data_IF_813295049528
#
_entry.id   IF_813295049528
#
_cell.length_a   1.000
_cell.length_b   1.000
_cell.length_c   1.000
_cell.angle_alpha   90.00
_cell.angle_beta   90.00
_cell.angle_gamma   90.00
#
_symmetry.space_group_name_H-M   'P 1'
#
loop_
_entity.id
_entity.type
_entity.pdbx_description
1 polymer ?
#
# COMPACT_ATOMS: atom_id res chain seq x y z
N UNK A 1 -4.39 -15.49 -17.70
CA UNK A 1 -4.70 -14.77 -16.70
C UNK A 1 -5.25 -13.16 -16.64
N UNK A 2 -4.06 -12.25 -17.70
CA UNK A 2 -5.65 -11.02 -18.12
C UNK A 2 -7.08 -11.07 -18.00
N UNK A 3 -7.72 -11.89 -18.33
CA UNK A 3 -8.82 -12.17 -19.22
C UNK A 3 -9.83 -12.39 -17.67
N UNK A 4 -9.36 -12.95 -16.72
CA UNK A 4 -10.45 -13.17 -15.39
C UNK A 4 -11.00 -12.05 -14.89
N UNK A 5 -10.35 -11.53 -14.55
CA UNK A 5 -10.51 -10.20 -13.51
C UNK A 5 -9.90 -8.91 -13.93
N UNK A 6 -9.16 -8.74 -14.87
CA UNK A 6 -8.89 -7.82 -15.16
C UNK A 6 -10.10 -6.91 -15.96
N UNK A 7 -10.42 -7.79 -17.49
CA UNK A 7 -11.55 -7.54 -18.10
C UNK A 7 -12.34 -6.85 -17.47
N UNK A 8 -13.50 -7.71 -16.62
CA UNK A 8 -14.56 -7.19 -15.39
C UNK A 8 -14.08 -5.77 -15.17
N UNK A 9 -13.12 -5.65 -14.29
CA UNK A 9 -12.50 -4.41 -13.62
C UNK A 9 -12.76 -3.37 -14.78
N UNK A 10 -12.40 -3.54 -15.68
CA UNK A 10 -11.83 -2.60 -16.61
C UNK A 10 -12.66 -2.21 -17.13
N UNK A 11 -13.90 -3.28 -17.19
CA UNK A 11 -15.38 -2.55 -17.91
C UNK A 11 -16.24 -1.50 -16.55
N UNK A 12 -16.56 -2.30 -15.51
CA UNK A 12 -16.75 -1.51 -14.74
C UNK A 12 -16.55 -0.47 -14.07
N UNK A 13 -14.90 -0.21 -13.71
CA UNK A 13 -14.32 0.83 -13.04
C UNK A 13 -13.94 1.57 -13.96
N UNK A 14 -13.67 0.97 -15.27
CA UNK A 14 -12.81 2.57 -16.33
C UNK A 14 -11.70 2.96 -15.92
N UNK A 15 -10.97 2.39 -15.35
CA UNK A 15 -9.40 3.07 -14.78
C UNK A 15 -8.85 4.03 -16.09
N UNK A 16 -8.34 5.10 -15.50
CA UNK A 16 -7.89 5.60 -16.74
C UNK A 16 -6.23 5.84 -15.76
N UNK A 17 -5.15 5.40 -17.31
CA UNK A 17 -3.75 5.66 -17.17
C UNK A 17 -3.23 6.08 -17.94
N UNK A 18 -1.98 7.10 -16.94
CA UNK A 18 -0.69 7.86 -17.77
C UNK A 18 0.13 7.45 -17.51
N UNK A 19 1.36 7.33 -18.45
CA UNK A 19 2.58 7.14 -18.28
C UNK A 19 3.29 5.41 -18.93
N UNK A 20 1.88 4.99 -19.18
CA UNK A 20 2.07 3.29 -19.66
C UNK A 20 3.22 3.18 -20.49
N UNK A 21 3.63 3.82 -21.82
CA UNK A 21 5.65 3.92 -22.04
C UNK A 21 6.22 3.99 -21.09
N UNK A 22 6.10 4.33 -20.10
CA UNK A 22 7.65 4.03 -19.27
C UNK A 22 7.72 2.73 -18.56
N UNK A 23 7.00 1.60 -18.66
CA UNK A 23 6.58 0.39 -18.64
C UNK A 23 7.92 -0.31 -19.15
N UNK A 24 9.12 -0.96 -19.37
CA UNK A 24 9.88 -1.77 -20.38
C UNK A 24 8.39 -2.71 -20.81
N UNK A 25 8.66 -3.15 -22.24
CA UNK A 25 8.64 -4.29 -22.55
C UNK A 25 8.50 -5.73 -22.00
N UNK A 26 9.95 -5.85 -21.84
CA UNK A 26 10.78 -6.74 -21.53
C UNK A 26 11.83 -6.50 -20.53
N UNK A 27 12.83 -7.40 -19.78
CA UNK A 27 13.35 -7.31 -18.77
C UNK A 27 12.70 -6.72 -17.11
N UNK A 28 13.50 -6.82 -16.28
CA UNK A 28 12.83 -6.41 -14.78
C UNK A 28 12.52 -5.20 -14.72
N UNK A 29 12.21 -4.89 -13.86
CA UNK A 29 11.37 -3.24 -13.21
C UNK A 29 10.82 -3.48 -11.76
N UNK A 30 11.10 -1.91 -11.41
CA UNK A 30 10.66 -2.21 -9.83
C UNK A 30 9.48 -0.87 -9.35
N UNK A 31 8.13 -1.37 -9.87
CA UNK A 31 7.05 -0.62 -9.55
C UNK A 31 6.80 -0.44 -8.23
N UNK A 32 7.23 0.96 -7.86
CA UNK A 32 7.14 2.14 -6.41
C UNK A 32 5.62 2.73 -6.49
N UNK A 33 4.87 2.12 -5.33
CA UNK A 33 3.43 2.62 -5.64
C UNK A 33 3.43 3.67 -4.10
N UNK A 34 2.69 4.81 -4.20
CA UNK A 34 1.63 4.87 -3.01
C UNK A 34 0.83 3.96 -2.75
N UNK A 35 0.20 3.39 -1.41
CA UNK A 35 -1.10 2.67 -1.02
C UNK A 35 -2.10 3.61 -0.68
N UNK A 36 -3.35 3.21 -0.79
CA UNK A 36 -4.80 4.16 -0.44
C UNK A 36 -5.70 2.67 -0.42
N UNK A 37 -6.24 1.69 -1.11
CA UNK A 37 -6.63 0.98 -0.88
C UNK A 37 -5.88 -0.52 -1.25
N UNK A 38 -6.79 -1.44 -0.98
CA UNK A 38 -6.71 -3.16 -1.24
C UNK A 38 -7.16 -3.16 -2.51
N UNK A 39 -7.82 -1.92 -2.94
CA UNK A 39 -8.19 -1.98 -4.38
C UNK A 39 -6.92 -1.84 -5.01
N UNK A 40 -5.82 -1.09 -4.80
CA UNK A 40 -4.87 -0.91 -5.44
C UNK A 40 -4.09 -2.40 -6.03
N UNK A 41 -3.71 -3.29 -5.27
CA UNK A 41 -3.50 -4.51 -6.09
C UNK A 41 -4.52 -5.33 -7.01
N UNK A 42 -5.54 -4.83 -7.64
CA UNK A 42 -5.79 -5.22 -8.55
C UNK A 42 -5.97 -3.87 -9.69
N UNK A 43 -6.25 -2.61 -9.30
CA UNK A 43 -6.36 -2.32 -10.44
C UNK A 43 -4.98 -1.67 -11.03
N UNK A 44 -3.98 -1.70 -10.45
CA UNK A 44 -2.60 -1.62 -11.11
C UNK A 44 -2.40 -2.85 -12.09
N UNK A 45 -2.22 -4.37 -11.38
CA UNK A 45 -2.40 -5.46 -12.11
C UNK A 45 -3.62 -5.87 -13.45
N UNK A 46 -4.36 -4.94 -13.14
CA UNK A 46 -5.76 -5.09 -14.03
C UNK A 46 -5.42 -4.18 -15.40
N UNK A 47 -4.55 -3.01 -15.28
CA UNK A 47 -4.40 -2.13 -16.21
C UNK A 47 -2.64 -2.30 -17.25
N UNK A 48 -1.86 -3.07 -16.71
CA UNK A 48 -0.47 -3.32 -16.69
C UNK A 48 -0.74 -4.46 -17.86
N UNK A 49 0.12 -4.37 -18.96
CA UNK A 49 0.07 -5.23 -20.23
C UNK A 49 0.83 -6.26 -19.52
N UNK A 50 2.06 -6.40 -18.51
CA UNK A 50 2.86 -7.62 -17.97
C UNK A 50 2.78 -7.96 -16.70
N UNK A 51 2.84 -8.94 -16.17
CA UNK A 51 2.31 -9.52 -14.85
C UNK A 51 3.00 -8.75 -14.01
N UNK A 52 2.63 -7.81 -13.11
CA UNK A 52 3.64 -7.55 -12.06
C UNK A 52 3.92 -8.40 -10.55
N UNK A 53 4.20 -8.60 -9.93
CA UNK A 53 4.13 -9.63 -8.62
C UNK A 53 4.53 -8.52 -7.44
N UNK A 54 3.35 -8.83 -6.64
CA UNK A 54 3.97 -7.99 -5.10
C UNK A 54 3.47 -8.93 -4.39
N UNK A 55 3.71 -8.59 -2.74
CA UNK A 55 4.17 -9.57 -2.00
C UNK A 55 2.64 -9.09 -0.86
N UNK A 56 2.38 -10.48 -0.36
CA UNK A 56 1.33 -10.53 0.11
C UNK A 56 1.72 -11.34 1.38
N UNK A 57 0.43 -11.04 2.36
CA UNK A 57 0.66 -11.56 4.24
C UNK A 57 0.30 -13.15 3.26
N UNK A 58 0.97 -14.33 4.27
CA UNK A 58 1.14 -15.58 4.03
C UNK A 58 -0.32 -15.97 4.60
N UNK A 59 -0.98 -15.80 4.75
CA UNK A 59 -1.92 -16.08 5.63
C UNK A 59 -3.31 -16.37 4.64
N UNK A 60 -3.24 -15.16 3.74
CA UNK A 60 -3.98 -15.48 2.18
C UNK A 60 -3.75 -16.67 1.33
N UNK A 61 -2.99 -17.35 1.68
CA UNK A 61 -2.94 -18.63 0.79
C UNK A 61 -2.78 -20.05 2.07
N UNK A 62 -2.03 -19.86 3.53
CA UNK A 62 -2.50 -21.02 3.94
C UNK A 62 -3.68 -21.24 5.13
N UNK A 63 -4.79 -20.51 4.67
CA UNK A 63 -6.09 -21.01 5.14
C UNK A 63 -6.53 -22.37 4.91
N UNK A 64 -6.85 -23.22 5.71
CA UNK A 64 -7.53 -24.73 4.90
C UNK A 64 -8.36 -24.54 4.34
N UNK A 65 -9.11 -25.52 4.04
CA UNK A 65 -10.30 -25.63 3.54
C UNK A 65 -10.63 -25.43 1.63
N UNK A 66 -11.81 -25.37 1.20
CA UNK A 66 -11.82 -24.98 -0.31
C UNK A 66 -11.70 -23.89 -0.59
N UNK A 67 -12.62 -22.70 0.47
CA UNK A 67 -12.40 -21.10 0.83
C UNK A 67 -10.90 -20.73 0.36
N UNK A 68 -10.12 -21.39 1.47
CA UNK A 68 -8.47 -21.00 1.56
C UNK A 68 -7.86 -21.40 0.13
N UNK A 69 -8.16 -22.51 -0.40
CA UNK A 69 -7.67 -22.89 -1.57
C UNK A 69 -8.08 -21.90 -2.36
N UNK A 70 -9.53 -21.41 -2.77
CA UNK A 70 -10.14 -20.47 -3.86
C UNK A 70 -9.58 -19.02 -3.53
N UNK A 71 -9.30 -18.60 -2.17
CA UNK A 71 -8.62 -17.90 -2.21
C UNK A 71 -6.93 -17.60 -2.44
N UNK A 72 -6.18 -18.77 -1.82
CA UNK A 72 -4.40 -19.08 -2.37
C UNK A 72 -4.77 -18.86 -4.25
N UNK A 73 -5.18 -19.63 -4.92
CA UNK A 73 -5.71 -19.22 -5.90
C UNK A 73 -5.99 -18.41 -6.82
N UNK A 74 -6.76 -17.11 -6.31
CA UNK A 74 -7.39 -15.81 -6.69
C UNK A 74 -5.83 -15.01 -6.44
N UNK A 75 -5.34 -15.11 -5.12
CA UNK A 75 -4.19 -13.91 -4.80
C UNK A 75 -2.72 -14.45 -5.58
N UNK A 76 -2.87 -16.10 -5.64
CA UNK A 76 -1.43 -16.74 -7.04
C UNK A 76 -1.66 -16.26 -8.39
N UNK A 77 -3.09 -15.98 -8.47
CA UNK A 77 -3.52 -15.65 -9.45
C UNK A 77 -3.49 -13.91 -9.73
N UNK A 78 -3.44 -13.32 -9.27
CA UNK A 78 -3.56 -12.06 -9.41
C UNK A 78 -1.92 -11.47 -9.01
N UNK A 79 -0.98 -12.60 -9.29
CA UNK A 79 0.75 -11.92 -8.92
C UNK A 79 0.95 -11.53 -7.62
N UNK A 80 0.02 -11.91 -6.37
CA UNK A 80 1.00 -12.03 -5.57
C UNK A 80 1.66 -13.26 -4.86
N UNK A 81 2.56 -12.75 -4.27
CA UNK A 81 3.82 -14.05 -3.80
C UNK A 81 3.34 -14.40 -2.05
N UNK A 82 3.40 -15.18 -1.33
CA UNK A 82 3.29 -15.44 0.01
C UNK A 82 4.32 -14.67 0.56
N UNK A 83 4.58 -14.27 1.07
CA UNK A 83 5.98 -14.11 2.53
C UNK A 83 5.53 -14.06 3.46
N UNK A 84 6.21 -14.64 4.77
CA UNK A 84 5.70 -14.68 5.88
C UNK A 84 6.44 -13.13 6.76
N UNK A 85 6.17 -12.67 7.00
CA UNK A 85 5.76 -11.22 7.45
C UNK A 85 5.80 -11.66 8.84
N UNK A 86 5.59 -12.69 9.59
CA UNK A 86 5.55 -12.68 11.46
C UNK A 86 7.30 -12.61 11.62
N UNK A 87 6.96 -11.49 12.52
CA UNK A 87 8.39 -11.13 13.00
C UNK A 87 9.47 -9.65 12.60
N UNK A 88 9.33 -8.59 13.38
CA UNK A 88 9.79 -7.37 13.47
C UNK A 88 11.25 -7.66 12.47
N UNK A 89 11.70 -7.94 12.43
CA UNK A 89 13.30 -7.89 11.66
C UNK A 89 13.07 -8.98 10.16
N UNK A 90 12.69 -10.02 10.54
CA UNK A 90 12.20 -11.14 9.18
C UNK A 90 12.01 -10.53 8.26
N UNK A 91 10.71 -9.67 8.50
CA UNK A 91 9.49 -9.34 7.30
C UNK A 91 10.32 -8.47 6.08
N UNK A 92 11.15 -7.66 6.22
CA UNK A 92 11.73 -6.77 5.54
C UNK A 92 13.03 -7.40 4.75
N UNK A 93 13.79 -8.47 5.10
CA UNK A 93 14.87 -9.32 4.53
C UNK A 93 13.78 -10.23 3.68
N UNK A 94 12.98 -11.20 3.77
CA UNK A 94 12.29 -12.03 3.15
C UNK A 94 11.02 -11.07 2.34
N UNK A 95 10.77 -10.26 2.26
CA UNK A 95 10.55 -9.20 1.65
C UNK A 95 11.55 -9.05 -0.11
N UNK A 96 12.97 -8.40 0.67
CA UNK A 96 13.78 -7.97 0.08
C UNK A 96 14.21 -9.08 -0.96
N UNK A 97 14.62 -10.67 -0.49
CA UNK A 97 14.50 -11.60 -1.11
C UNK A 97 13.84 -12.00 -1.98
N UNK A 98 12.15 -12.08 -1.86
CA UNK A 98 11.54 -12.55 -3.03
C UNK A 98 11.10 -11.34 -3.77
N UNK A 99 11.54 -9.91 -3.43
CA UNK A 99 12.01 -9.35 -4.87
C UNK A 99 12.97 -9.13 -5.71
N UNK A 100 13.77 -9.82 -4.95
CA UNK A 100 14.85 -10.36 -6.09
C UNK A 100 14.54 -11.40 -7.01
N UNK A 101 13.99 -12.45 -6.44
CA UNK A 101 13.83 -13.49 -6.96
C UNK A 101 12.94 -13.45 -7.86
N UNK A 102 11.86 -12.44 -7.68
CA UNK A 102 11.27 -12.02 -8.97
C UNK A 102 11.50 -11.11 -9.93
N UNK A 103 12.79 -10.20 -9.75
CA UNK A 103 13.46 -9.56 -10.93
C UNK A 103 14.52 -10.68 -11.68
N UNK A 104 14.62 -11.48 -10.77
CA UNK A 104 15.87 -12.13 -11.39
C UNK A 104 15.47 -12.98 -12.82
N UNK A 105 13.81 -13.18 -12.61
CA UNK A 105 13.23 -13.76 -13.60
C UNK A 105 12.35 -13.17 -14.49
N UNK A 106 13.57 -11.86 -14.71
CA UNK A 106 12.87 -10.57 -15.68
C UNK A 106 11.61 -10.31 -15.49
N UNK A 107 10.67 -10.22 -14.47
CA UNK A 107 9.46 -9.94 -13.83
C UNK A 107 9.09 -8.35 -13.37
N UNK A 108 7.87 -8.19 -13.25
CA UNK A 108 8.07 -6.49 -12.92
C UNK A 108 7.47 -7.16 -11.21
N UNK A 109 8.35 -6.20 -10.27
CA UNK A 109 8.03 -6.29 -9.08
C UNK A 109 7.32 -5.46 -8.04
N UNK A 110 6.34 -5.27 -7.83
CA UNK A 110 5.70 -4.56 -6.83
C UNK A 110 5.70 -4.37 -5.70
N UNK A 111 6.24 -2.74 -5.07
CA UNK A 111 6.46 -2.06 -3.94
C UNK A 111 5.65 -1.39 -3.50
N UNK A 112 5.21 -1.22 -2.05
CA UNK A 112 4.12 -0.11 -1.58
C UNK A 112 5.24 0.52 -0.46
N UNK A 113 6.15 1.47 -0.85
CA UNK A 113 7.42 1.96 0.31
C UNK A 113 6.88 2.34 1.40
N UNK A 114 5.99 2.71 1.67
CA UNK A 114 5.17 3.77 2.88
C UNK A 114 4.86 2.28 3.86
N UNK A 115 5.27 0.70 3.16
CA UNK A 115 4.63 -0.24 4.16
C UNK A 115 3.31 -1.20 4.71
N UNK A 116 2.81 -0.24 4.33
CA UNK A 116 1.16 -0.08 4.84
C UNK A 116 0.00 0.92 3.85
N UNK A 117 -0.87 0.67 3.50
CA UNK A 117 -1.90 1.52 3.24
C UNK A 117 -1.89 2.69 4.22
N UNK A 118 -1.95 4.00 3.38
CA UNK A 118 -2.56 5.18 3.76
C UNK A 118 -3.93 5.21 4.80
N UNK A 119 -3.86 5.40 5.84
CA UNK A 119 -5.03 5.94 6.94
C UNK A 119 -6.22 6.86 5.97
N UNK A 120 -5.71 7.70 5.65
CA UNK A 120 -6.89 8.82 5.06
C UNK A 120 -6.33 9.83 3.97
N UNK A 121 -5.51 9.40 2.63
CA UNK A 121 -5.44 9.72 1.64
C UNK A 121 -3.61 10.09 1.89
N UNK A 122 -3.33 10.51 2.32
CA UNK A 122 -2.16 11.08 2.46
C UNK A 122 -0.98 10.36 2.20
N UNK A 123 0.01 11.33 1.85
CA UNK A 123 1.41 10.11 1.34
C UNK A 123 2.18 10.06 2.54
N UNK A 124 3.07 8.79 3.06
CA UNK A 124 3.36 8.99 3.98
C UNK A 124 5.10 8.80 3.86
N UNK A 125 5.68 9.20 5.16
CA UNK A 125 7.20 8.88 5.00
C UNK A 125 7.80 7.10 4.38
N UNK A 126 8.64 6.97 3.60
CA UNK A 126 9.00 5.81 3.05
C UNK A 126 9.52 5.13 3.44
N UNK A 127 9.46 3.53 3.64
CA UNK A 127 10.71 2.98 4.61
C UNK A 127 11.77 2.34 3.82
N UNK A 128 13.10 3.47 4.56
CA UNK A 128 13.94 2.97 3.14
C UNK A 128 15.05 1.44 2.91
N UNK A 129 14.61 0.14 3.71
CA UNK A 129 14.69 -0.99 3.56
C UNK A 129 14.45 -1.90 2.34
N UNK A 130 13.21 -1.64 2.39
CA UNK A 130 12.82 -2.85 1.05
C UNK A 130 12.52 -2.86 -0.12
N UNK A 131 12.20 -1.25 -0.56
CA UNK A 131 12.44 -0.72 -2.26
C UNK A 131 14.18 -0.42 -2.16
N UNK A 132 14.66 0.39 -1.54
CA UNK A 132 16.28 0.65 -2.18
C UNK A 132 17.04 -0.72 -1.74
N UNK A 133 17.18 -1.37 -0.88
CA UNK A 133 18.01 -2.62 -0.96
C UNK A 133 17.28 -3.67 -2.21
N UNK A 134 16.31 -3.47 -2.86
CA UNK A 134 16.18 -4.47 -3.68
C UNK A 134 16.24 -3.70 -4.81
N UNK A 135 16.49 -2.62 -5.23
CA UNK A 135 16.55 -1.67 -6.04
C UNK A 135 18.21 -1.86 -6.83
N UNK A 136 18.97 -1.63 -5.11
CA UNK A 136 20.51 -1.84 -5.47
C UNK A 136 21.07 -2.90 -5.54
N UNK A 137 20.67 -3.88 -5.17
CA UNK A 137 21.05 -5.38 -5.09
C UNK A 137 20.79 -6.19 -6.67
N UNK A 138 19.21 -5.61 -7.49
CA UNK A 138 19.00 -6.07 -8.59
C UNK A 138 19.45 -5.07 -10.07
N UNK A 139 19.77 -4.11 -9.59
CA UNK A 139 20.46 -2.81 -10.51
C UNK A 139 19.35 -2.44 -11.60
N UNK A 140 18.08 -3.25 -10.72
CA UNK A 140 16.59 -3.06 -11.72
C UNK A 140 16.17 -1.42 -11.56
N UNK A 141 16.00 -0.86 -12.60
CA UNK A 141 15.16 0.19 -12.66
C UNK A 141 13.55 0.49 -12.07
N UNK A 142 13.85 1.83 -11.21
CA UNK A 142 12.23 2.16 -10.08
C UNK A 142 11.78 3.10 -10.93
N UNK A 143 10.67 2.66 -10.96
CA UNK A 143 9.19 3.15 -11.93
C UNK A 143 8.34 3.55 -10.80
N UNK A 144 8.65 5.06 -10.37
CA UNK A 144 7.12 5.72 -9.79
C UNK A 144 5.70 5.39 -9.92
N UNK A 145 4.80 5.09 -9.18
CA UNK A 145 3.53 4.91 -9.56
C UNK A 145 2.97 5.59 -8.58
N UNK A 146 1.56 6.33 -8.92
CA UNK A 146 0.59 7.22 -8.35
C UNK A 146 -0.95 6.37 -8.75
N UNK A 147 -1.57 5.80 -7.56
CA UNK A 147 -2.87 5.45 -7.37
C UNK A 147 -3.50 6.51 -7.09
N UNK A 148 -4.40 6.67 -7.72
CA UNK A 148 -5.26 7.88 -7.49
C UNK A 148 -6.87 7.90 -7.09
N UNK A 149 -7.48 8.02 -6.29
CA UNK A 149 -9.50 7.96 -6.03
C UNK A 149 -9.30 6.76 -5.48
N UNK A 150 -8.40 5.58 -5.19
CA UNK A 150 -9.01 4.43 -4.92
C UNK A 150 -9.54 4.12 -3.65
N UNK A 151 -8.91 5.20 -2.59
CA UNK A 151 -9.26 5.27 -1.56
C UNK A 151 -10.89 5.71 -1.11
N UNK A 152 -11.17 6.70 -2.42
CA UNK A 152 -12.76 6.58 -2.43
C UNK A 152 -13.80 5.90 -2.89
N UNK A 153 -13.10 4.84 -3.44
CA UNK A 153 -13.83 3.64 -4.09
C UNK A 153 -14.12 2.52 -3.14
N UNK A 154 -12.91 2.34 -2.33
CA UNK A 154 -12.51 1.10 -1.00
C UNK A 154 -11.93 1.83 -0.07
N UNK A 155 -12.77 2.87 0.81
CA UNK A 155 -12.11 3.35 1.66
C UNK A 155 -11.79 2.21 3.03
N UNK A 156 -10.64 2.38 3.78
CA UNK A 156 -10.09 1.52 5.09
C UNK A 156 -11.85 1.03 5.73
N UNK A 157 -11.77 -0.19 5.99
CA UNK A 157 -13.03 -1.04 6.65
C UNK A 157 -14.21 -0.92 6.02
N UNK A 158 -14.42 -1.05 4.37
CA UNK A 158 -15.36 -0.55 3.81
C UNK A 158 -14.99 -2.07 2.66
N UNK A 159 -16.31 -3.19 2.58
CA UNK A 159 -16.35 -4.40 2.10
C UNK A 159 -16.90 -4.26 0.49
N UNK A 160 -17.80 -3.33 0.33
CA UNK A 160 -18.03 -2.94 -0.99
C UNK A 160 -17.49 -1.77 -2.10
N UNK A 161 -16.97 -1.87 -2.83
CA UNK A 161 -16.30 -0.73 -3.91
C UNK A 161 -17.25 0.32 -4.43
N UNK A 162 -17.36 1.51 -4.57
CA UNK A 162 -17.89 2.15 -5.17
C UNK A 162 -17.70 2.08 -6.68
N UNK A 163 -18.65 2.49 -7.28
CA UNK A 163 -18.39 2.69 -9.13
C UNK A 163 -17.94 3.52 -9.21
N UNK A 164 -16.10 4.02 -9.67
CA UNK A 164 -16.13 5.43 -9.78
C UNK A 164 -14.93 4.77 -10.50
N UNK A 165 -14.46 5.91 -11.15
CA UNK A 165 -12.75 5.83 -11.99
C UNK A 165 -11.47 6.11 -11.29
N UNK A 166 -11.10 5.03 -11.11
CA UNK A 166 -9.54 5.35 -10.28
C UNK A 166 -8.62 5.85 -11.20
N UNK A 167 -7.44 6.39 -10.96
CA UNK A 167 -6.36 7.11 -11.70
C UNK A 167 -4.96 6.37 -11.47
N UNK A 168 -4.38 6.02 -12.41
CA UNK A 168 -3.24 5.79 -12.76
C UNK A 168 -1.94 6.37 -13.37
N UNK A 169 -0.92 7.22 -12.40
CA UNK A 169 0.24 7.52 -13.61
C UNK A 169 1.24 6.99 -13.37
N UNK A 170 2.29 6.78 -14.01
CA UNK A 170 3.23 5.92 -14.02
C UNK A 170 4.35 7.47 -14.45
N UNK A 171 5.35 7.24 -13.64
CA UNK A 171 6.61 7.88 -13.91
C UNK A 171 7.50 7.36 -14.78
N UNK A 172 8.73 8.48 -15.04
CA UNK A 172 9.82 7.91 -15.82
C UNK A 172 10.90 6.90 -14.48
N UNK A 173 11.48 5.89 -15.47
CA UNK A 173 12.30 4.85 -14.73
C UNK A 173 13.26 6.02 -14.34
N UNK A 174 13.49 5.38 -13.00
CA UNK A 174 14.64 6.07 -12.09
C UNK A 174 15.70 5.47 -12.31
N UNK A 175 17.08 5.77 -12.64
CA UNK A 175 18.17 5.20 -12.28
C UNK A 175 19.23 5.24 -11.13
N UNK A 176 19.58 4.21 -10.50
CA UNK A 176 20.41 4.82 -9.20
C UNK A 176 21.73 3.71 -9.08
N UNK A 177 22.13 3.05 -10.45
CA UNK A 177 23.61 2.88 -11.18
C UNK A 177 24.76 3.51 -9.70
N UNK A 178 24.76 4.63 -9.66
CA UNK A 178 25.03 5.54 -8.93
C UNK A 178 25.56 5.35 -7.73
N UNK A 179 24.79 4.11 -7.23
CA UNK A 179 24.54 3.52 -5.42
C UNK A 179 24.43 2.35 -5.61
N UNK A 180 25.31 1.27 -6.60
CA UNK A 180 25.41 0.04 -6.12
C UNK A 180 26.74 -0.09 -5.45
N UNK A 181 26.57 -1.68 -5.00
CA UNK A 181 27.42 -1.75 -3.63
C UNK A 181 26.94 -1.39 -2.77
N UNK A 182 26.27 -0.09 -2.39
CA UNK A 182 26.04 0.75 -0.86
C UNK A 182 24.19 0.07 -0.55
N UNK A 183 23.70 -1.05 -0.73
CA UNK A 183 22.70 -1.60 0.30
C UNK A 183 23.10 -2.15 1.40
N UNK A 184 24.23 -1.60 2.35
CA UNK A 184 24.16 -1.26 3.52
C UNK A 184 24.38 0.44 3.72
N UNK A 185 24.51 1.00 3.27
CA UNK A 185 24.22 2.29 3.57
C UNK A 185 23.24 2.72 3.93
N UNK A 186 22.66 3.37 5.58
CA UNK A 186 21.63 3.92 5.84
C UNK A 186 21.65 4.93 5.00
N UNK A 187 22.18 5.83 4.96
CA UNK A 187 21.82 7.21 4.45
C UNK A 187 21.38 7.14 2.86
N UNK A 188 22.43 6.25 2.18
CA UNK A 188 21.98 6.02 0.78
C UNK A 188 20.41 5.46 0.46
N UNK A 189 20.38 4.16 1.16
CA UNK A 189 18.94 3.61 1.38
C UNK A 189 17.80 4.76 1.58
N UNK A 190 18.51 5.58 2.79
CA UNK A 190 17.44 6.74 3.04
C UNK A 190 16.58 7.88 1.90
N UNK A 191 18.28 8.37 1.10
CA UNK A 191 18.05 9.14 -0.18
C UNK A 191 17.42 8.85 -1.47
N UNK A 192 17.72 7.30 -1.59
CA UNK A 192 17.18 6.72 -2.42
C UNK A 192 15.41 6.80 -2.68
N UNK A 193 15.00 6.20 -1.39
CA UNK A 193 13.42 6.32 -1.11
C UNK A 193 13.15 7.71 -0.83
N UNK A 194 13.65 8.41 -0.16
CA UNK A 194 13.02 9.97 -1.03
C UNK A 194 13.06 10.59 -1.88
N UNK A 195 14.05 10.32 -2.74
CA UNK A 195 13.81 10.61 -4.36
C UNK A 195 12.55 9.92 -4.92
N UNK A 196 12.25 8.44 -4.65
CA UNK A 196 11.30 7.53 -5.31
C UNK A 196 9.46 8.32 -4.80
N UNK A 197 9.98 8.57 -2.89
CA UNK A 197 8.70 9.14 -2.19
C UNK A 197 8.52 10.72 -2.76
N UNK A 198 9.21 11.41 -3.27
CA UNK A 198 9.04 12.81 -3.88
C UNK A 198 8.54 12.60 -5.68
N UNK A 199 9.22 11.60 -6.05
CA UNK A 199 8.42 11.45 -7.32
C UNK A 199 6.81 10.55 -7.44
N UNK A 200 6.97 9.97 -6.88
CA UNK A 200 5.34 9.49 -5.92
C UNK A 200 4.39 10.34 -6.01
N UNK A 201 5.05 11.59 -4.82
CA UNK A 201 4.37 12.77 -3.93
C UNK A 201 3.58 13.70 -5.71
N UNK A 202 4.79 13.70 -6.63
CA UNK A 202 4.78 14.49 -8.04
C UNK A 202 3.18 14.13 -8.54
N UNK A 203 3.73 12.60 -8.53
CA UNK A 203 2.61 12.05 -9.79
C UNK A 203 1.18 12.14 -9.22
N UNK A 204 0.99 12.19 -7.80
CA UNK A 204 -0.11 11.96 -6.86
C UNK A 204 -1.24 12.95 -6.31
N UNK A 205 -0.04 14.15 -6.50
CA UNK A 205 -0.50 15.20 -5.69
C UNK A 205 -1.21 15.23 -4.67
N UNK A 206 -0.87 14.23 -3.65
CA UNK A 206 -1.17 14.27 -2.59
C UNK A 206 -0.16 14.88 -1.38
N UNK A 207 -0.81 15.45 0.04
CA UNK A 207 -0.15 15.91 0.64
C UNK A 207 0.74 14.85 1.02
N UNK A 208 2.25 15.23 1.64
CA UNK A 208 3.21 14.46 2.21
C UNK A 208 3.16 14.50 3.23
N UNK A 209 3.52 13.52 4.23
CA UNK A 209 3.69 13.58 5.85
C UNK A 209 5.54 12.92 6.21
N UNK A 210 6.02 13.82 6.85
CA UNK A 210 7.26 13.06 7.28
C UNK A 210 6.92 12.40 8.77
N UNK A 211 6.04 11.40 9.05
CA UNK A 211 6.07 10.20 9.55
C UNK A 211 5.55 9.12 9.03
N UNK A 212 6.00 7.90 9.61
CA UNK A 212 5.69 6.89 9.31
C UNK A 212 4.05 6.28 9.31
N UNK A 213 3.28 5.63 8.34
CA UNK A 213 1.97 5.82 8.35
C UNK A 213 1.28 4.65 9.24
N UNK A 214 2.47 3.96 9.94
CA UNK A 214 1.82 3.07 11.29
C UNK A 214 1.81 4.03 12.27
N UNK A 215 2.67 4.95 12.52
CA UNK A 215 1.99 6.03 13.56
C UNK A 215 1.18 7.01 13.39
N UNK A 216 1.29 7.30 12.41
CA UNK A 216 -0.36 7.65 12.21
C UNK A 216 -1.53 7.33 12.19
N UNK A 217 -1.71 6.20 12.22
CA UNK A 217 -2.65 4.98 12.53
C UNK A 217 -3.01 5.38 13.90
N UNK A 218 -1.88 4.29 14.73
CA UNK A 218 -1.83 4.95 16.45
C UNK A 218 -2.09 6.26 16.65
N UNK A 219 -1.64 7.18 16.61
CA UNK A 219 -2.06 8.62 17.01
C UNK A 219 -3.62 8.68 16.79
N UNK A 220 -4.06 8.61 15.41
CA UNK A 220 -5.94 8.57 15.05
C UNK A 220 -6.61 7.44 15.95
N UNK A 221 -5.72 6.17 16.52
CA UNK A 221 -6.61 5.35 17.25
C UNK A 221 -6.73 6.02 18.84
N UNK A 222 -5.45 5.97 18.90
CA UNK A 222 -5.61 7.23 20.56
C UNK A 222 -6.16 8.11 20.16
N UNK A 223 -6.40 8.97 19.60
CA UNK A 223 -6.99 10.40 19.46
C UNK A 223 -8.81 9.95 19.42
N UNK A 224 -9.11 8.93 18.65
CA UNK A 224 -10.68 8.74 18.61
C UNK A 224 -11.12 7.49 20.14
N UNK A 225 -10.12 7.37 20.58
CA UNK A 225 -10.60 6.53 22.11
C UNK A 225 -10.40 7.79 23.27
N UNK A 226 -9.77 8.41 22.91
CA UNK A 226 -9.70 9.90 24.53
C UNK A 226 -10.74 10.09 23.59
N UNK A 227 -11.69 10.49 22.36
CA UNK A 227 -12.87 11.04 22.05
C UNK A 227 -14.03 10.76 22.96
N UNK A 228 -13.72 9.21 22.75
CA UNK A 228 -14.96 7.89 22.95
C UNK A 228 -15.04 8.73 24.40
N UNK A 229 -14.10 8.48 25.11
CA UNK A 229 -13.97 8.59 26.55
C UNK A 229 -14.51 9.99 27.15
N UNK A 230 -13.90 11.24 26.42
CA UNK A 230 -14.33 12.17 27.08
C UNK A 230 -15.97 12.54 26.38
N UNK A 231 -16.53 11.70 25.64
CA UNK A 231 -18.62 11.44 24.99
C UNK A 231 -18.61 10.90 26.35
N UNK A 232 -18.25 9.65 26.47
CA UNK A 232 -19.17 8.72 27.91
C UNK A 232 -18.51 9.27 29.23
N UNK A 233 -17.93 10.42 29.49
CA UNK A 233 -17.31 11.19 30.74
C UNK A 233 -18.61 11.92 30.73
N UNK A 234 -18.82 12.73 29.62
CA UNK A 234 -19.61 14.23 29.13
C UNK A 234 -21.44 13.50 29.59
N UNK A 235 -21.56 12.58 29.06
CA UNK A 235 -22.83 12.06 29.02
C UNK A 235 -23.06 11.12 30.23
N UNK A 236 -22.31 10.50 31.42
CA UNK A 236 -22.64 10.44 32.37
C UNK A 236 -22.46 11.57 33.66
N UNK A 237 -21.88 12.57 33.67
CA UNK A 237 -21.80 13.90 33.77
C UNK A 237 -23.32 14.81 33.78
N UNK A 238 -23.61 14.57 32.75
CA UNK A 238 -25.38 15.46 32.44
C UNK A 238 -26.20 14.36 33.36
N UNK A 239 -26.11 13.09 32.98
CA UNK A 239 -27.34 12.15 33.40
C UNK A 239 -27.07 12.35 35.29
N UNK A 240 -26.02 12.94 35.59
CA UNK A 240 -25.88 12.69 36.90
C UNK A 240 -26.09 13.89 37.41
N UNK A 241 -26.26 14.99 36.95
CA UNK A 241 -26.71 16.43 36.77
C UNK A 241 -28.57 16.10 36.99
N UNK A 242 -28.57 15.89 36.33
CA UNK A 242 -30.31 15.45 35.78
C UNK A 242 -30.87 15.09 37.13
N UNK A 243 -30.21 13.42 37.43
CA UNK A 243 -30.62 13.03 38.34
C UNK A 243 -30.66 13.90 39.76
N UNK A 244 -29.59 14.95 40.11
CA UNK A 244 -29.39 15.50 41.32
C UNK A 244 -30.52 16.67 41.13
N UNK A 245 -31.12 17.19 39.91
CA UNK A 245 -31.74 18.25 39.72
C UNK A 245 -33.44 17.67 40.45
N UNK A 246 -33.34 16.33 39.59
CA UNK A 246 -35.01 15.66 39.76
C UNK A 246 -34.90 15.68 41.32
N UNK A 247 -34.03 14.81 42.26
CA UNK A 247 -34.17 15.25 43.94
C UNK A 247 -34.40 16.10 44.62
N UNK A 248 -33.61 17.19 43.86
CA UNK A 248 -33.88 18.35 44.95
C UNK A 248 -35.17 19.18 44.32
N UNK A 249 -35.79 18.61 43.34
CA UNK A 249 -37.12 18.76 42.98
C UNK A 249 -38.42 18.17 43.54
N UNK A 250 -38.14 16.96 44.23
CA UNK A 250 -38.81 16.35 45.40
C UNK A 250 -38.22 16.89 46.69
N UNK A 251 -37.88 16.99 47.16
CA UNK A 251 -37.55 17.84 48.41
C UNK A 251 -38.23 19.08 49.15
#
# INVERSE_FOLDING_TARGET
>A
MKVAIGGPLKVAFRPWVEGMENIPAEGPAILASNHLSFSDSFFLPAVLDRKVTFIAKAEYFTTPGVKGRLTAAFFKGVGQLPVDRSGARGAGEAAVKSGIEVLERGELFGIYPEGTRSPDGRLYRGKPGGLARVALASGAPVIPVAMIDTEKIQPPGQVMPKLMRPGIRIGEPLDFSRYQGMEHDRFVLRALTDEVMYEIMKLSGQEYVDIYATAAKRQMAEATKAEKEAEKAARAALAQAEKEQAEKEKS
#
